data_IF_981322203757
#
_entry.id   IF_981322203757
#
_cell.length_a   1.000
_cell.length_b   1.000
_cell.length_c   1.000
_cell.angle_alpha   90.00
_cell.angle_beta   90.00
_cell.angle_gamma   90.00
#
_symmetry.space_group_name_H-M   'P 1'
#
loop_
_entity.id
_entity.type
_entity.pdbx_description
1 polymer ?
#
# COMPACT_ATOMS: atom_id res chain seq x y z
N UNK A 1 -10.47 -15.48 -13.41
CA UNK A 1 -11.64 -15.45 -13.49
C UNK A 1 -12.08 -15.43 -11.91
N UNK A 2 -12.67 -14.37 -11.09
CA UNK A 2 -12.79 -14.38 -9.91
C UNK A 2 -14.16 -14.72 -9.72
N UNK A 3 -15.03 -14.86 -8.76
CA UNK A 3 -16.15 -15.24 -8.46
C UNK A 3 -17.43 -14.25 -7.32
N UNK A 4 -17.92 -13.10 -7.79
CA UNK A 4 -18.08 -12.36 -6.81
C UNK A 4 -18.99 -13.05 -5.71
N UNK A 5 -19.16 -12.34 -4.60
CA UNK A 5 -19.96 -13.07 -3.91
C UNK A 5 -20.97 -11.83 -3.16
N UNK A 6 -20.31 -10.44 -3.03
CA UNK A 6 -20.96 -9.15 -2.71
C UNK A 6 -20.44 -8.51 -3.68
N UNK A 7 -21.31 -7.23 -3.96
CA UNK A 7 -22.57 -7.52 -4.44
C UNK A 7 -23.39 -8.23 -4.93
N UNK A 8 -24.52 -8.64 -5.49
CA UNK A 8 -25.28 -9.32 -6.47
C UNK A 8 -25.05 -8.42 -8.19
N UNK A 9 -25.23 -9.26 -8.96
CA UNK A 9 -25.12 -9.91 -9.05
C UNK A 9 -24.51 -11.03 -8.91
N UNK A 10 -24.46 -12.13 -8.60
CA UNK A 10 -23.00 -13.26 -8.46
C UNK A 10 -22.64 -13.95 -9.77
N UNK A 11 -21.84 -13.13 -9.76
CA UNK A 11 -21.08 -13.59 -11.31
C UNK A 11 -19.56 -13.47 -11.48
N UNK A 12 -18.97 -14.42 -12.55
CA UNK A 12 -17.26 -14.22 -12.71
C UNK A 12 -17.17 -13.03 -13.23
N UNK A 13 -15.90 -12.41 -12.52
CA UNK A 13 -15.88 -11.11 -13.00
C UNK A 13 -14.13 -11.51 -13.36
N UNK A 14 -13.16 -10.45 -14.18
CA UNK A 14 -11.87 -10.21 -13.60
C UNK A 14 -11.49 -9.06 -12.92
N UNK A 15 -10.13 -9.86 -12.36
CA UNK A 15 -9.09 -8.90 -11.50
C UNK A 15 -9.84 -7.07 -12.00
N UNK A 16 -9.74 -7.00 -13.60
CA UNK A 16 -9.40 -5.42 -13.97
C UNK A 16 -10.71 -5.03 -13.65
N UNK A 17 -12.07 -5.97 -14.07
CA UNK A 17 -13.41 -5.47 -14.02
C UNK A 17 -13.90 -4.54 -12.20
N UNK A 18 -13.08 -5.91 -11.70
CA UNK A 18 -13.87 -5.62 -10.48
C UNK A 18 -12.67 -4.17 -9.20
N UNK A 19 -11.59 -4.07 -10.02
CA UNK A 19 -10.79 -3.14 -9.32
C UNK A 19 -10.18 -1.70 -10.20
N UNK A 20 -10.62 -1.74 -11.49
CA UNK A 20 -10.79 -0.31 -11.94
C UNK A 20 -12.02 0.30 -11.84
N UNK A 21 -12.01 0.76 -10.61
CA UNK A 21 -13.43 1.26 -10.25
C UNK A 21 -12.71 2.97 -9.77
N UNK A 22 -13.47 4.14 -10.00
CA UNK A 22 -13.29 5.38 -9.71
C UNK A 22 -13.09 5.62 -8.54
N UNK A 23 -12.17 6.65 -8.26
CA UNK A 23 -11.55 7.14 -6.29
C UNK A 23 -11.40 8.34 -6.91
N UNK A 24 -12.67 9.29 -5.68
CA UNK A 24 -12.69 10.62 -5.93
C UNK A 24 -11.85 11.19 -5.12
N UNK A 25 -10.38 11.77 -4.77
CA UNK A 25 -10.02 12.56 -3.72
C UNK A 25 -10.69 13.56 -3.06
N UNK A 26 -10.10 13.61 -2.01
CA UNK A 26 -10.64 14.71 -1.03
C UNK A 26 -9.50 16.20 -1.52
N UNK A 27 -10.53 17.13 -1.34
CA UNK A 27 -10.37 18.34 -1.76
C UNK A 27 -8.54 18.68 -1.48
N UNK A 28 -8.08 18.32 -0.46
CA UNK A 28 -6.84 19.00 -0.55
C UNK A 28 -6.07 17.54 -0.13
N UNK A 29 -6.44 16.10 -0.75
CA UNK A 29 -5.20 15.17 -0.64
C UNK A 29 -6.24 14.33 -1.62
N UNK A 30 -5.39 13.30 -2.20
CA UNK A 30 -5.57 12.02 -3.03
C UNK A 30 -6.19 11.41 -2.29
N UNK A 31 -7.30 10.37 -2.99
CA UNK A 31 -7.74 9.27 -2.18
C UNK A 31 -6.33 8.10 -1.61
N UNK A 32 -6.21 7.28 -0.95
CA UNK A 32 -5.46 6.61 -0.76
C UNK A 32 -5.48 5.02 0.00
N UNK A 33 -5.53 4.42 -1.04
CA UNK A 33 -5.68 2.51 -1.01
C UNK A 33 -4.49 2.42 -0.19
N UNK A 34 -4.83 1.09 0.87
CA UNK A 34 -4.42 0.04 1.19
C UNK A 34 -4.38 -1.35 0.65
N UNK A 35 -3.17 -1.92 -0.22
CA UNK A 35 -3.15 -3.00 -0.66
C UNK A 35 -2.39 -4.14 0.18
N UNK A 36 -3.04 -5.26 0.27
CA UNK A 36 -2.46 -6.20 1.33
C UNK A 36 -2.71 -7.89 1.18
N UNK A 37 -1.51 -8.78 1.70
CA UNK A 37 -2.01 -10.02 1.92
C UNK A 37 -1.95 -10.53 2.72
N UNK A 38 -2.45 -11.43 3.23
CA UNK A 38 -3.06 -11.93 5.22
C UNK A 38 -3.34 -13.17 4.68
N UNK A 39 -2.67 -14.47 6.08
CA UNK A 39 -3.28 -15.54 6.17
C UNK A 39 -4.60 -15.23 6.57
N UNK A 40 -5.02 -16.72 7.20
CA UNK A 40 -5.68 -17.02 8.27
C UNK A 40 -5.79 -16.67 9.49
N UNK A 41 -4.89 -16.51 9.67
CA UNK A 41 -4.48 -16.57 10.78
C UNK A 41 -3.71 -14.44 11.51
N UNK A 42 -3.95 -14.13 10.13
CA UNK A 42 -3.62 -12.76 10.17
C UNK A 42 -2.28 -12.07 9.66
N UNK A 43 -1.30 -13.02 9.42
CA UNK A 43 0.04 -12.93 9.81
C UNK A 43 -0.25 -11.82 7.99
N UNK A 44 1.25 -11.09 7.70
CA UNK A 44 1.31 -10.61 6.50
C UNK A 44 2.53 -10.59 5.76
N UNK A 45 3.44 -11.60 6.24
CA UNK A 45 4.84 -12.12 6.20
C UNK A 45 4.82 -13.83 6.60
N UNK A 46 5.80 -14.30 5.66
CA UNK A 46 5.98 -15.63 6.05
C UNK A 46 7.78 -15.82 5.60
N UNK A 47 8.44 -16.15 6.78
CA UNK A 47 10.18 -16.21 6.28
C UNK A 47 10.50 -15.08 5.72
N UNK A 48 10.08 -13.53 6.49
CA UNK A 48 10.15 -12.35 6.49
C UNK A 48 9.86 -11.42 4.79
N UNK A 49 9.12 -12.68 4.20
CA UNK A 49 8.05 -11.84 3.05
C UNK A 49 7.00 -11.78 2.87
N UNK A 50 6.44 -11.27 1.97
CA UNK A 50 4.90 -11.46 1.70
C UNK A 50 4.77 -12.42 1.04
N UNK A 51 5.55 -12.40 -0.56
CA UNK A 51 5.07 -13.12 -1.96
C UNK A 51 4.85 -14.51 -1.36
N UNK A 52 5.38 -15.07 -0.08
CA UNK A 52 5.06 -16.73 -0.05
C UNK A 52 3.73 -16.84 0.44
N UNK A 53 3.00 -15.75 0.49
CA UNK A 53 1.33 -15.90 1.05
C UNK A 53 0.22 -15.62 -0.27
N UNK A 54 0.40 -14.47 -1.33
CA UNK A 54 0.26 -14.62 -2.63
C UNK A 54 -0.40 -15.41 -3.71
N UNK A 55 -1.48 -15.61 -4.22
CA UNK A 55 -1.13 -16.65 -5.63
C UNK A 55 -0.99 -16.06 -7.06
N UNK A 56 -1.46 -16.32 -8.12
CA UNK A 56 -1.20 -15.19 -9.53
C UNK A 56 -2.23 -14.44 -9.66
N UNK A 57 -3.95 -14.84 -8.58
CA UNK A 57 -5.19 -13.26 -8.89
C UNK A 57 -4.47 -12.39 -7.83
N UNK A 58 -3.72 -12.68 -6.70
CA UNK A 58 -3.33 -11.15 -5.37
C UNK A 58 -2.52 -10.64 -6.38
N UNK A 59 -1.38 -11.32 -7.02
CA UNK A 59 -0.26 -10.69 -7.57
C UNK A 59 -1.33 -9.36 -8.62
N UNK A 60 -2.27 -10.32 -9.63
CA UNK A 60 -3.11 -9.64 -10.96
C UNK A 60 -3.80 -8.38 -10.14
N UNK A 61 -4.27 -8.87 -8.83
CA UNK A 61 -4.83 -7.50 -7.87
C UNK A 61 -3.83 -6.39 -7.69
N UNK A 62 -2.71 -6.60 -7.20
CA UNK A 62 -1.35 -5.75 -6.82
C UNK A 62 -1.56 -4.56 -7.71
N UNK A 63 -0.89 -5.88 -9.36
CA UNK A 63 -0.46 -5.18 -10.47
C UNK A 63 -1.81 -4.19 -11.37
N UNK A 64 -2.43 -4.87 -11.04
CA UNK A 64 -4.10 -4.01 -11.81
C UNK A 64 -4.14 -2.18 -11.02
N UNK A 65 -4.36 -2.80 -9.55
CA UNK A 65 -4.56 -1.29 -8.60
C UNK A 65 -2.99 -0.88 -9.11
N UNK A 66 -2.09 -1.01 -9.22
CA UNK A 66 -0.38 -0.05 -9.54
C UNK A 66 -1.02 0.33 -11.14
N UNK A 67 -1.24 -0.16 -12.01
CA UNK A 67 -1.85 0.27 -13.18
C UNK A 67 -2.80 1.82 -13.13
N UNK A 68 -3.45 1.84 -12.52
CA UNK A 68 -4.96 3.20 -12.16
C UNK A 68 -3.89 4.22 -11.12
N UNK A 69 -2.78 4.07 -10.06
CA UNK A 69 -2.35 4.74 -9.24
C UNK A 69 -1.03 5.74 -9.98
N UNK A 70 -1.39 6.88 -9.10
CA UNK A 70 -0.27 8.01 -9.70
C UNK A 70 0.93 7.71 -9.16
N UNK A 71 0.87 7.99 -7.44
CA UNK A 71 2.15 7.17 -6.47
C UNK A 71 1.94 5.78 -5.58
N UNK A 72 2.83 4.87 -5.32
CA UNK A 72 3.20 3.94 -4.52
C UNK A 72 3.95 4.60 -3.44
N UNK A 73 3.33 4.16 -2.03
CA UNK A 73 4.13 4.79 -0.87
C UNK A 73 4.27 3.08 -0.37
N UNK A 74 5.32 3.02 0.23
CA UNK A 74 6.00 1.72 1.05
C UNK A 74 7.27 2.38 2.08
N UNK A 75 6.66 0.90 3.47
CA UNK A 75 7.88 1.87 4.46
C UNK A 75 8.83 0.94 3.93
N UNK A 76 10.28 1.97 3.99
CA UNK A 76 11.74 0.98 4.22
C UNK A 76 12.07 0.00 4.35
N UNK A 77 11.21 -0.92 5.38
CA UNK A 77 11.70 -1.63 5.97
C UNK A 77 11.25 -2.88 4.77
N UNK A 78 9.97 -2.54 4.17
CA UNK A 78 9.26 -3.43 2.95
C UNK A 78 10.27 -3.34 1.51
N UNK A 79 10.61 -2.17 1.27
CA UNK A 79 11.46 -1.90 0.20
C UNK A 79 13.23 -3.29 0.56
N UNK A 80 13.15 -2.89 1.20
CA UNK A 80 14.53 -3.73 1.56
C UNK A 80 14.43 -5.06 1.85
N UNK A 81 13.01 -5.84 2.41
CA UNK A 81 12.78 -7.04 2.39
C UNK A 81 12.44 -8.05 0.97
N UNK A 82 11.59 -7.35 0.19
CA UNK A 82 10.63 -7.47 -0.84
C UNK A 82 11.73 -7.00 -2.40
N UNK A 83 12.32 -6.20 -1.99
CA UNK A 83 12.94 -5.60 -3.41
C UNK A 83 12.34 -4.73 -4.40
N UNK A 84 11.74 -3.61 -3.83
CA UNK A 84 11.76 -2.81 -5.45
C UNK A 84 11.95 -2.37 -5.92
N UNK A 85 12.00 -2.73 -7.51
CA UNK A 85 12.45 -1.96 -9.05
C UNK A 85 11.30 -0.83 -9.08
N UNK A 86 11.79 0.02 -10.09
CA UNK A 86 11.22 0.83 -10.71
C UNK A 86 9.66 0.41 -11.17
N UNK A 87 8.46 1.17 -11.12
CA UNK A 87 7.74 0.81 -11.88
C UNK A 87 7.35 0.45 -13.18
N UNK A 88 6.19 -0.45 -13.95
CA UNK A 88 6.05 -0.73 -15.28
C UNK A 88 5.25 0.59 -15.92
N UNK A 89 4.75 1.39 -15.10
CA UNK A 89 3.85 2.40 -15.74
C UNK A 89 4.83 3.97 -15.86
N UNK A 90 4.45 3.95 -16.76
CA UNK A 90 5.69 5.31 -16.93
C UNK A 90 5.31 6.10 -16.68
N UNK A 91 5.91 6.98 -16.49
CA UNK A 91 6.26 8.42 -15.23
C UNK A 91 5.16 7.73 -13.77
N UNK A 92 5.15 6.76 -13.02
CA UNK A 92 4.41 6.47 -11.98
C UNK A 92 5.80 6.60 -11.09
N UNK A 93 5.40 7.14 -9.57
CA UNK A 93 6.58 7.45 -8.57
C UNK A 93 6.27 6.36 -7.21
N UNK A 94 7.29 5.86 -6.50
CA UNK A 94 7.15 5.00 -5.41
C UNK A 94 8.06 6.11 -4.09
N UNK A 95 7.37 6.50 -3.24
CA UNK A 95 7.68 7.19 -2.29
C UNK A 95 8.06 6.05 -1.22
N UNK A 96 9.09 6.19 -0.68
CA UNK A 96 9.88 5.11 0.47
C UNK A 96 9.16 6.29 1.71
N UNK A 97 8.53 5.43 2.97
CA UNK A 97 8.26 6.44 3.80
C UNK A 97 9.50 5.77 4.41
N UNK A 98 10.76 6.95 5.24
CA UNK A 98 11.63 6.25 6.12
C UNK A 98 12.15 7.48 7.04
N UNK A 99 12.05 6.77 8.74
CA UNK A 99 12.40 8.18 9.50
C UNK A 99 13.90 7.99 10.01
N UNK A 100 14.88 7.02 8.81
CA UNK A 100 16.33 7.82 9.12
C UNK A 100 17.18 7.52 8.06
N UNK A 101 16.08 7.78 6.71
CA UNK A 101 17.05 7.14 5.63
C UNK A 101 17.59 6.02 5.26
N UNK A 102 17.53 4.90 5.95
CA UNK A 102 18.30 3.84 6.39
C UNK A 102 17.59 2.94 4.73
N UNK A 103 17.81 3.00 3.79
CA UNK A 103 17.90 2.54 2.29
C UNK A 103 18.97 2.28 1.28
N UNK A 104 19.18 1.69 0.45
CA UNK A 104 20.20 1.73 -0.11
C UNK A 104 19.67 2.71 -1.75
N UNK A 105 20.83 3.71 -1.88
CA UNK A 105 20.06 4.77 -2.53
C UNK A 105 20.92 4.38 -4.00
N UNK A 106 22.03 3.33 -4.12
CA UNK A 106 22.25 2.62 -5.71
C UNK A 106 21.56 1.35 -6.35
N UNK A 107 19.94 1.05 -5.10
CA UNK A 107 19.08 0.02 -5.86
C UNK A 107 18.61 1.33 -7.06
N UNK A 108 18.36 -0.06 -8.09
CA UNK A 108 17.50 0.06 -9.13
C UNK A 108 16.37 1.40 -8.97
N UNK A 109 15.39 1.28 -8.07
CA UNK A 109 14.47 1.65 -7.25
C UNK A 109 14.49 3.45 -7.79
N UNK A 110 15.94 3.86 -7.10
CA UNK A 110 16.72 5.25 -7.11
C UNK A 110 17.38 5.67 -8.13
N UNK A 111 17.74 4.58 -8.63
CA UNK A 111 18.99 5.02 -9.76
C UNK A 111 18.19 5.01 -10.59
N UNK A 112 17.23 5.00 -11.09
CA UNK A 112 16.26 4.89 -12.67
C UNK A 112 15.38 6.34 -12.06
N UNK A 113 15.08 7.12 -11.06
CA UNK A 113 14.47 8.80 -10.77
C UNK A 113 13.48 8.00 -10.53
N UNK A 114 12.64 6.87 -10.58
CA UNK A 114 11.58 6.33 -9.97
C UNK A 114 11.20 6.63 -8.68
N UNK A 115 12.05 6.16 -8.01
CA UNK A 115 12.19 6.53 -6.67
C UNK A 115 12.32 7.95 -6.18
N UNK A 116 11.64 7.67 -5.01
CA UNK A 116 11.56 9.03 -3.47
C UNK A 116 11.64 8.87 -2.53
N UNK A 117 12.22 9.80 -1.32
CA UNK A 117 12.19 9.46 0.01
C UNK A 117 11.05 10.38 0.32
N UNK A 118 10.43 9.49 1.14
CA UNK A 118 9.17 10.60 2.65
C UNK A 118 10.02 10.65 3.62
N UNK A 119 10.21 11.63 4.32
CA UNK A 119 11.46 11.67 5.46
C UNK A 119 10.85 13.15 6.44
N UNK A 120 10.80 13.16 7.78
CA UNK A 120 11.35 13.84 8.41
C UNK A 120 12.37 14.92 8.58
N UNK A 121 12.42 16.07 8.84
CA UNK A 121 13.51 17.04 8.60
C UNK A 121 14.45 16.65 9.19
N UNK A 122 15.05 16.22 10.53
CA UNK A 122 15.85 15.50 11.34
C UNK A 122 16.39 14.61 10.69
N UNK A 123 15.98 13.55 9.81
CA UNK A 123 16.43 12.60 9.22
C UNK A 123 18.27 12.49 8.06
N UNK A 124 18.83 11.70 8.54
CA UNK A 124 20.02 11.57 7.86
C UNK A 124 19.80 11.76 6.21
N UNK A 125 19.75 12.17 5.33
CA UNK A 125 19.49 11.17 4.27
C UNK A 125 20.18 12.96 3.08
N UNK A 126 20.80 11.91 2.14
CA UNK A 126 21.29 12.29 0.89
C UNK A 126 20.82 13.32 0.12
N UNK A 127 20.38 14.65 0.02
CA UNK A 127 19.03 15.07 -0.57
C UNK A 127 19.23 15.55 -1.97
N UNK A 128 21.04 15.30 -2.03
CA UNK A 128 21.72 15.47 -3.54
C UNK A 128 21.87 14.19 -4.21
N UNK A 129 21.63 12.99 -3.67
CA UNK A 129 21.13 11.80 -4.91
C UNK A 129 19.94 11.66 -5.12
N UNK A 130 18.92 11.89 -3.72
CA UNK A 130 17.42 10.95 -4.51
C UNK A 130 16.22 12.55 -4.25
N UNK A 131 15.49 12.76 -4.61
CA UNK A 131 14.34 13.68 -4.30
C UNK A 131 13.42 13.26 -2.98
N UNK A 132 13.86 13.71 -1.96
CA UNK A 132 13.01 14.24 -0.50
C UNK A 132 12.02 15.16 -0.09
N UNK A 133 10.92 14.19 -0.44
CA UNK A 133 9.65 14.89 0.66
C UNK A 133 9.69 15.18 2.05
N UNK A 134 10.22 16.57 2.54
CA UNK A 134 10.04 16.38 4.23
C UNK A 134 8.84 16.32 4.37
N UNK A 135 8.35 15.96 5.44
CA UNK A 135 7.55 15.49 6.39
C UNK A 135 7.59 15.44 7.85
N UNK A 136 7.43 16.62 8.76
CA UNK A 136 7.39 16.25 10.38
C UNK A 136 8.55 16.69 10.75
N UNK A 137 9.27 17.00 11.98
CA UNK A 137 10.51 16.85 12.41
C UNK A 137 11.67 15.44 12.62
N UNK A 138 10.99 15.03 13.93
CA UNK A 138 11.79 13.40 13.86
C UNK A 138 11.03 12.18 13.59
N UNK A 139 9.44 12.35 13.47
CA UNK A 139 8.93 11.07 12.40
C UNK A 139 8.15 12.18 11.21
N UNK A 140 8.35 10.83 10.27
CA UNK A 140 7.60 11.15 9.20
C UNK A 140 5.94 11.65 9.68
N UNK A 141 5.31 13.00 9.62
CA UNK A 141 4.20 13.50 10.04
C UNK A 141 3.43 13.06 8.45
N UNK A 142 2.49 11.78 8.37
CA UNK A 142 2.31 10.90 6.89
C UNK A 142 1.22 11.78 6.61
N UNK A 143 0.34 12.95 7.25
CA UNK A 143 -0.79 13.99 7.00
C UNK A 143 0.26 15.23 5.93
N UNK A 144 0.62 15.63 6.69
CA UNK A 144 1.19 16.56 5.85
C UNK A 144 2.12 15.74 4.41
N UNK A 145 2.36 14.65 4.60
CA UNK A 145 3.31 13.99 3.29
C UNK A 145 1.94 13.93 1.75
N UNK A 146 1.29 13.14 2.46
CA UNK A 146 0.25 12.74 1.39
C UNK A 146 -0.57 14.17 0.90
N UNK A 147 -0.62 15.02 1.96
CA UNK A 147 -1.16 16.63 1.47
C UNK A 147 -0.17 17.01 0.44
N UNK A 148 1.07 16.94 0.73
CA UNK A 148 2.15 17.55 -0.20
C UNK A 148 2.76 16.82 -1.55
N UNK A 149 2.29 15.53 -1.69
CA UNK A 149 2.35 14.16 -2.93
C UNK A 149 2.79 14.95 -4.30
N UNK A 150 1.80 16.88 -4.27
CA UNK A 150 1.38 17.03 -5.72
C UNK A 150 2.94 17.83 -5.67
N UNK A 151 3.90 18.14 -4.98
CA UNK A 151 5.24 18.80 -4.99
C UNK A 151 6.05 17.90 -5.75
N UNK A 152 5.76 16.62 -5.79
CA UNK A 152 6.90 15.47 -6.43
C UNK A 152 5.91 14.81 -7.57
N UNK A 153 4.29 14.59 -7.19
CA UNK A 153 3.71 14.17 -8.54
C UNK A 153 2.38 15.09 -8.37
N UNK A 154 2.81 15.83 -9.44
CA UNK A 154 1.34 16.65 -9.99
C UNK A 154 0.16 17.04 -10.57
N UNK A 155 -1.02 16.90 -9.57
CA UNK A 155 -2.05 16.28 -10.36
C UNK A 155 -2.79 15.03 -9.74
N UNK A 156 -1.87 14.22 -8.29
CA UNK A 156 -1.86 13.35 -8.12
C UNK A 156 -3.36 13.21 -7.48
N UNK A 157 -3.97 11.97 -7.89
CA UNK A 157 -5.29 11.76 -7.26
C UNK A 157 -5.54 10.44 -6.43
N UNK A 158 -4.73 9.71 -7.39
CA UNK A 158 -5.34 8.43 -6.06
C UNK A 158 -3.58 7.80 -5.67
N UNK A 159 -3.32 7.69 -4.14
CA UNK A 159 -2.02 6.59 -3.50
C UNK A 159 -2.26 5.71 -3.58
N UNK A 160 -1.67 4.33 -3.42
CA UNK A 160 -1.66 3.14 -3.08
C UNK A 160 -0.59 2.92 -1.97
N UNK A 161 -0.74 2.71 -0.69
CA UNK A 161 -0.17 2.00 -0.42
C UNK A 161 0.04 0.58 0.54
N UNK A 162 1.79 -0.01 0.27
CA UNK A 162 1.95 -1.76 -0.25
C UNK A 162 2.57 -1.99 1.57
N UNK A 163 2.45 -1.40 2.63
CA UNK A 163 2.72 -1.56 3.18
C UNK A 163 4.17 -0.86 3.72
N UNK A 164 4.98 -1.59 4.81
CA UNK A 164 4.55 -2.70 6.03
C UNK A 164 3.68 -2.23 7.08
N UNK A 165 3.88 -3.32 8.01
CA UNK A 165 2.95 -2.86 9.31
C UNK A 165 3.03 -1.77 9.85
N UNK A 166 4.27 -1.28 10.28
CA UNK A 166 4.31 0.31 10.48
C UNK A 166 3.73 1.09 9.71
N UNK A 167 4.20 1.68 8.80
CA UNK A 167 3.50 2.08 7.85
C UNK A 167 1.74 2.12 7.74
N UNK A 168 0.95 0.76 7.74
CA UNK A 168 -0.08 0.65 7.90
C UNK A 168 -1.23 1.04 8.71
N UNK A 169 0.19 1.17 10.07
CA UNK A 169 -0.38 1.69 11.52
C UNK A 169 -0.67 3.03 11.31
N UNK A 170 0.78 4.06 10.78
CA UNK A 170 0.87 5.18 10.92
C UNK A 170 -0.29 6.08 10.14
N UNK A 171 -0.49 5.31 8.68
CA UNK A 171 -1.43 5.49 7.92
C UNK A 171 -2.82 5.26 8.97
N UNK A 172 -3.28 4.14 9.27
CA UNK A 172 -4.52 4.12 10.45
C UNK A 172 -4.28 5.10 11.39
N UNK A 173 -3.32 5.67 12.13
CA UNK A 173 -3.55 6.40 13.41
C UNK A 173 -3.82 7.82 12.35
N UNK A 174 -3.08 8.22 11.74
CA UNK A 174 -3.55 9.86 10.59
C UNK A 174 -4.60 9.64 10.26
N UNK A 175 -5.96 8.52 10.60
CA UNK A 175 -7.19 8.32 9.85
C UNK A 175 -7.05 8.61 7.97
N UNK A 176 -6.18 8.35 7.46
CA UNK A 176 -5.37 8.12 5.99
C UNK A 176 -6.07 7.20 4.85
N UNK A 177 -6.47 6.36 5.45
CA UNK A 177 -7.14 4.83 4.99
C UNK A 177 -8.62 5.15 4.31
N UNK A 178 -8.45 4.95 3.08
CA UNK A 178 -10.20 5.59 2.38
C UNK A 178 -10.44 3.74 1.78
N UNK A 179 -9.45 3.32 1.83
CA UNK A 179 -9.83 2.11 0.61
C UNK A 179 -9.14 1.06 1.63
N UNK A 180 -9.28 -0.35 1.46
CA UNK A 180 -8.38 -1.43 2.17
C UNK A 180 -8.91 -2.45 1.10
N UNK A 181 -8.13 -2.79 0.25
CA UNK A 181 -8.03 -4.09 -0.78
C UNK A 181 -6.91 -5.21 0.01
N UNK A 182 -8.00 -6.09 1.08
CA UNK A 182 -7.15 -7.60 1.34
C UNK A 182 -7.63 -8.64 0.68
N UNK A 183 -6.51 -9.07 0.54
CA UNK A 183 -6.56 -10.52 -0.09
C UNK A 183 -6.53 -11.40 0.97
N UNK A 184 -6.84 -12.56 1.20
CA UNK A 184 -6.92 -13.47 2.83
C UNK A 184 -6.68 -14.57 1.94
N UNK A 185 -5.65 -15.28 2.43
CA UNK A 185 -4.93 -16.51 1.75
C UNK A 185 -5.03 -17.80 2.49
N UNK A 186 -5.94 -18.91 1.52
CA UNK A 186 -6.59 -19.81 2.54
C UNK A 186 -5.18 -20.88 3.22
N UNK A 187 -4.51 -19.77 4.05
CA UNK A 187 -3.61 -21.00 4.89
C UNK A 187 -3.25 -20.13 6.67
N UNK A 188 -3.03 -20.86 7.41
CA UNK A 188 -2.49 -21.06 8.51
C UNK A 188 -0.91 -20.69 8.89
N UNK A 189 -0.83 -19.66 9.24
CA UNK A 189 0.80 -19.66 8.78
C UNK A 189 1.60 -19.64 10.23
N UNK A 190 0.69 -19.57 11.63
CA UNK A 190 1.16 -19.63 13.16
C UNK A 190 2.25 -18.83 13.41
N UNK A 191 3.12 -19.03 14.84
CA UNK A 191 4.10 -17.88 15.09
C UNK A 191 4.04 -16.86 15.27
N UNK A 192 5.02 -16.02 15.46
CA UNK A 192 4.92 -14.36 15.63
C UNK A 192 4.92 -13.60 14.68
N UNK A 193 4.38 -14.17 13.88
CA UNK A 193 4.85 -13.09 12.15
C UNK A 193 3.92 -11.86 12.18
N UNK A 194 4.16 -10.74 11.52
CA UNK A 194 3.51 -9.33 11.62
C UNK A 194 2.26 -9.14 11.44
N UNK A 195 1.31 -8.51 11.71
CA UNK A 195 0.02 -8.40 11.64
C UNK A 195 0.03 -7.49 10.50
N UNK A 196 -1.78 -7.08 10.21
CA UNK A 196 -1.52 -5.94 9.27
C UNK A 196 -0.62 -4.51 9.75
N UNK A 197 -1.31 -4.37 11.21
CA UNK A 197 -0.78 -3.22 11.58
C UNK A 197 0.39 -3.33 12.93
N UNK A 198 1.50 -2.45 12.54
CA UNK A 198 2.12 -2.99 14.21
C UNK A 198 2.67 -1.28 14.33
N UNK A 199 2.19 -1.39 15.95
CA UNK A 199 2.48 -0.72 16.99
C UNK A 199 1.74 0.92 16.61
N UNK A 200 0.73 0.63 15.97
CA UNK A 200 -0.84 1.35 16.84
C UNK A 200 -1.18 1.08 17.99
N UNK A 201 -1.75 2.47 18.73
CA UNK A 201 -2.46 2.24 19.52
C UNK A 201 -3.87 1.61 19.15
N UNK A 202 -4.94 1.41 20.11
CA UNK A 202 -6.34 0.74 19.67
C UNK A 202 -6.70 1.84 19.48
N UNK A 203 -7.43 1.78 18.25
CA UNK A 203 -8.30 2.48 17.45
C UNK A 203 -9.10 1.55 16.51
N UNK A 204 -10.46 2.11 16.46
CA UNK A 204 -11.76 1.52 15.85
C UNK A 204 -11.85 2.54 14.69
N UNK A 205 -11.80 1.72 13.59
CA UNK A 205 -12.14 2.42 12.40
C UNK A 205 -13.10 1.68 11.40
N UNK A 206 -14.49 2.34 11.18
CA UNK A 206 -15.83 1.51 10.41
C UNK A 206 -15.37 1.60 8.83
N UNK A 207 -15.53 0.33 7.79
CA UNK A 207 -15.22 -0.13 6.51
C UNK A 207 -16.65 -0.19 5.97
N UNK A 208 -17.37 -0.08 5.07
CA UNK A 208 -18.41 -1.33 3.89
C UNK A 208 -17.67 -1.64 3.37
N UNK A 209 -18.14 -2.60 3.05
CA UNK A 209 -17.80 -3.47 1.74
C UNK A 209 -18.20 -3.12 0.81
N UNK A 210 -17.43 -2.99 0.06
CA UNK A 210 -17.66 -2.55 -1.17
C UNK A 210 -17.87 -3.76 -2.62
N UNK A 211 -16.75 -4.64 -2.04
CA UNK A 211 -17.03 -6.12 -3.05
C UNK A 211 -16.50 -7.05 -2.70
N UNK A 212 -16.59 -8.17 -2.40
CA UNK A 212 -16.07 -9.49 -1.76
C UNK A 212 -16.02 -10.54 -2.91
N UNK A 213 -14.88 -11.10 -3.45
CA UNK A 213 -14.93 -12.13 -4.44
C UNK A 213 -14.05 -13.46 -3.58
N UNK A 214 -13.79 -14.77 -4.48
CA UNK A 214 -13.60 -15.66 -4.35
C UNK A 214 -12.78 -16.69 -5.30
N UNK A 215 -11.33 -17.03 -5.61
CA UNK A 215 -10.96 -17.90 -6.59
C UNK A 215 -11.32 -19.49 -6.61
N UNK A 216 -10.78 -20.51 -6.73
CA UNK A 216 -10.95 -21.74 -7.34
C UNK A 216 -9.88 -21.80 -6.23
N UNK A 217 -9.01 -21.53 -6.03
CA UNK A 217 -7.76 -22.19 -4.79
C UNK A 217 -8.62 -21.66 -3.33
N UNK A 218 -9.30 -20.65 -3.23
CA UNK A 218 -10.28 -20.60 -1.65
C UNK A 218 -9.55 -19.20 -1.32
N UNK A 219 -9.00 -18.25 -1.70
CA UNK A 219 -8.54 -16.89 -1.91
C UNK A 219 -10.20 -16.11 -1.84
N UNK A 220 -9.71 -15.16 -1.14
CA UNK A 220 -10.66 -14.31 -0.35
C UNK A 220 -10.54 -12.77 -1.17
N UNK A 221 -10.91 -12.50 -2.25
CA UNK A 221 -10.29 -10.72 -1.99
C UNK A 221 -11.55 -9.80 -1.56
N UNK A 222 -11.02 -9.06 -0.80
CA UNK A 222 -12.11 -7.97 -0.38
C UNK A 222 -11.47 -6.70 -0.74
N UNK A 223 -12.41 -5.53 -1.14
CA UNK A 223 -12.04 -4.52 -0.96
C UNK A 223 -13.42 -3.25 0.07
N UNK A 224 -12.70 -3.01 0.88
CA UNK A 224 -13.64 -2.26 1.90
C UNK A 224 -13.39 -0.63 1.89
N UNK A 225 -14.10 0.16 1.69
CA UNK A 225 -14.18 1.44 2.01
C UNK A 225 -14.73 2.28 2.83
N UNK A 226 -13.58 3.33 3.99
CA UNK A 226 -13.93 3.76 4.68
C UNK A 226 -15.23 4.66 5.00
N UNK A 227 -16.24 4.00 6.36
CA UNK A 227 -17.24 4.59 6.58
C UNK A 227 -16.76 6.27 6.97
N UNK A 228 -16.89 7.49 6.72
CA UNK A 228 -16.58 8.42 7.61
C UNK A 228 -18.13 9.33 8.06
#
# INVERSE_FOLDING_TARGET
MLRRVHPAPHERVTVAEAYTVERVPHEHRPWVGLCMVTSLDGTVAVGGASGGLGNPNDLQVLLTLRSITDVIVVGAGTVRGEGYGPPKKPGQRIGVVTNRGSVDLDDELFTSGAGFLIAPADADVDDDRVEVLRAGREVVDLRVAIERLHEIVPAVRYVQAEGGPTLNAALLEADLIDELDLTVASRLSGGAGPRLTRGADEIDRRFDLAHLLVDDDGFVFGRWTRRR
#
